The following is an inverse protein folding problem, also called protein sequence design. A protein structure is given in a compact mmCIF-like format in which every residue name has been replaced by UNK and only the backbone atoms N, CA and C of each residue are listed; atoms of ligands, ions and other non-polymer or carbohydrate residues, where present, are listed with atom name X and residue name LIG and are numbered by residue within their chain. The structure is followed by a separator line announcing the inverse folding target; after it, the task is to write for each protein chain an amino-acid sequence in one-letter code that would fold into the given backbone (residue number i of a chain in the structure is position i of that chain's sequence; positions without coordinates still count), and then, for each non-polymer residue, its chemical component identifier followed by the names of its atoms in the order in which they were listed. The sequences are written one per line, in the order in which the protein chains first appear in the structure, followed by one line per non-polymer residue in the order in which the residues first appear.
data_IF_837548143027
#
_entry.id   IF_837548143027
#
_cell.length_a   1.000
_cell.length_b   1.000
_cell.length_c   1.000
_cell.angle_alpha   90.00
_cell.angle_beta   90.00
_cell.angle_gamma   90.00
#
_symmetry.space_group_name_H-M   'P 1'
#
loop_
_entity.id
_entity.type
_entity.pdbx_description
1 polymer ?
#
# COMPACT_ATOMS: atom_id res chain seq x y z
N UNK A 1 -21.84 12.06 -2.39
CA UNK A 1 -20.46 12.24 -2.54
C UNK A 1 -20.50 11.47 -4.29
N UNK A 2 -20.97 11.55 -4.99
CA UNK A 2 -21.34 10.96 -6.72
C UNK A 2 -20.15 12.01 -7.50
N UNK A 3 -20.10 13.01 -7.56
CA UNK A 3 -18.75 13.73 -8.11
C UNK A 3 -17.60 13.79 -8.38
N UNK A 4 -17.30 13.30 -6.87
CA UNK A 4 -15.64 13.34 -6.52
C UNK A 4 -15.58 11.93 -6.57
N UNK A 5 -15.72 10.68 -6.68
CA UNK A 5 -15.22 9.30 -6.62
C UNK A 5 -14.04 9.09 -7.86
N UNK A 6 -14.97 9.49 -9.03
CA UNK A 6 -14.16 9.26 -10.16
C UNK A 6 -12.72 9.72 -10.15
N UNK A 7 -13.30 11.16 -9.95
CA UNK A 7 -10.90 11.51 -9.91
C UNK A 7 -10.30 11.57 -9.15
N UNK A 8 -10.93 11.25 -7.70
CA UNK A 8 -10.16 10.68 -6.63
C UNK A 8 -9.60 9.07 -6.82
N UNK A 9 -10.02 8.71 -7.66
CA UNK A 9 -9.52 7.14 -7.90
C UNK A 9 -8.72 7.13 -9.53
N UNK A 10 -9.12 8.47 -10.04
CA UNK A 10 -7.40 8.62 -11.08
C UNK A 10 -6.65 9.32 -10.34
N UNK A 11 -6.53 10.58 -9.20
CA UNK A 11 -5.40 10.31 -8.81
C UNK A 11 -4.59 9.62 -7.64
N UNK A 12 -5.91 8.50 -6.71
CA UNK A 12 -5.19 7.59 -5.97
C UNK A 12 -4.60 6.65 -7.25
N UNK A 13 -4.63 6.28 -8.39
CA UNK A 13 -4.26 5.61 -9.52
C UNK A 13 -2.84 5.95 -9.87
N UNK A 14 -2.74 6.85 -10.39
CA UNK A 14 -1.41 8.71 -10.65
C UNK A 14 -0.31 8.16 -9.49
N UNK A 15 -0.96 8.77 -8.13
CA UNK A 15 0.20 8.57 -7.39
C UNK A 15 1.10 6.95 -7.24
N UNK A 16 -0.09 5.61 -7.48
CA UNK A 16 0.79 4.45 -7.16
C UNK A 16 1.59 4.09 -8.59
N UNK A 17 0.98 5.03 -9.85
CA UNK A 17 1.81 4.25 -11.10
C UNK A 17 2.28 5.04 -11.62
N UNK A 18 2.64 6.51 -11.31
CA UNK A 18 3.47 7.52 -12.04
C UNK A 18 4.80 7.23 -11.67
N UNK A 19 5.00 7.41 -10.05
CA UNK A 19 6.34 7.23 -8.99
C UNK A 19 7.48 5.80 -9.79
N UNK A 20 6.89 4.35 -9.91
CA UNK A 20 7.30 3.22 -10.71
C UNK A 20 7.47 3.67 -11.92
N UNK A 21 7.13 4.50 -12.60
CA UNK A 21 7.24 5.10 -14.19
C UNK A 21 8.55 5.76 -14.38
N UNK A 22 8.31 6.24 -13.70
CA UNK A 22 9.40 8.26 -13.21
C UNK A 22 10.47 6.88 -12.81
N UNK A 23 10.61 6.11 -11.88
CA UNK A 23 12.09 5.21 -11.96
C UNK A 23 12.52 4.32 -12.92
N UNK A 24 11.73 3.73 -13.58
CA UNK A 24 11.95 2.86 -14.94
C UNK A 24 12.76 3.80 -15.91
N UNK A 25 12.69 4.90 -16.08
CA UNK A 25 13.42 6.04 -17.16
C UNK A 25 14.39 6.59 -16.20
N UNK A 26 14.52 6.88 -15.14
CA UNK A 26 15.61 7.17 -14.31
C UNK A 26 17.24 6.10 -14.09
N UNK A 27 16.53 5.07 -14.10
CA UNK A 27 17.84 3.49 -14.25
C UNK A 27 18.09 3.47 -15.17
N UNK A 28 17.74 3.64 -16.45
CA UNK A 28 18.07 2.92 -17.72
C UNK A 28 19.07 3.48 -17.91
N UNK A 29 20.12 2.96 -18.91
CA UNK A 29 19.99 0.82 -19.01
C UNK A 29 20.07 0.43 -17.65
N UNK A 30 19.06 -0.51 -17.37
CA UNK A 30 18.82 -1.68 -16.58
C UNK A 30 20.24 -2.76 -16.23
N UNK A 31 21.13 -2.32 -14.99
CA UNK A 31 22.19 -3.44 -15.22
C UNK A 31 22.14 -3.93 -13.91
N UNK A 32 20.93 -5.35 -13.73
CA UNK A 32 20.83 -6.12 -12.44
C UNK A 32 22.05 -6.34 -12.15
N UNK A 33 22.91 -6.86 -12.78
CA UNK A 33 24.61 -7.55 -12.29
C UNK A 33 25.25 -7.00 -11.77
N UNK A 34 24.94 -5.75 -11.35
CA UNK A 34 25.74 -4.62 -10.82
C UNK A 34 25.41 -4.22 -9.39
N UNK A 35 25.99 -4.62 -8.59
CA UNK A 35 25.40 -4.15 -6.99
C UNK A 35 25.65 -2.53 -6.98
N UNK A 36 26.20 -1.76 -7.43
CA UNK A 36 26.17 -0.37 -7.18
C UNK A 36 24.63 0.45 -8.02
N UNK A 37 24.16 -0.26 -9.09
CA UNK A 37 23.10 -0.05 -9.54
C UNK A 37 21.91 -0.93 -8.88
N UNK A 38 22.15 -1.70 -8.16
CA UNK A 38 21.03 -1.86 -7.37
C UNK A 38 20.99 -0.95 -6.34
N UNK A 39 22.21 -0.79 -5.73
CA UNK A 39 21.98 -0.26 -4.33
C UNK A 39 21.63 1.48 -4.84
N UNK A 40 21.99 1.72 -6.15
CA UNK A 40 21.55 3.23 -6.07
C UNK A 40 20.02 3.27 -6.89
N UNK A 41 19.69 2.16 -7.63
CA UNK A 41 18.17 2.63 -8.14
C UNK A 41 16.92 1.89 -7.00
N UNK A 42 16.86 1.40 -5.80
CA UNK A 42 16.41 1.43 -5.41
C UNK A 42 16.54 2.08 -4.04
N UNK A 43 17.94 3.15 -3.92
CA UNK A 43 17.91 4.22 -2.97
C UNK A 43 17.26 5.22 -3.69
N UNK A 44 16.92 5.50 -5.71
CA UNK A 44 16.46 6.74 -6.14
C UNK A 44 14.61 6.08 -5.52
N UNK A 45 14.41 5.13 -5.87
CA UNK A 45 12.84 4.38 -5.65
C UNK A 45 11.92 4.75 -4.16
N UNK A 46 13.45 4.43 -3.11
CA UNK A 46 13.02 5.05 -1.93
C UNK A 46 12.34 6.64 -1.73
N UNK A 47 12.50 7.30 -2.70
CA UNK A 47 12.12 8.97 -2.20
C UNK A 47 10.62 8.71 -2.97
N UNK A 48 9.48 7.85 -3.58
CA UNK A 48 8.43 7.33 -4.03
C UNK A 48 7.60 6.72 -3.06
N UNK A 49 7.88 5.97 -1.97
CA UNK A 49 7.25 4.59 -1.64
C UNK A 49 6.12 5.16 -0.58
N UNK A 50 6.57 6.81 0.05
CA UNK A 50 5.46 7.21 0.42
C UNK A 50 4.22 7.47 -0.06
N UNK A 51 4.58 8.54 -1.29
CA UNK A 51 3.36 8.67 -2.38
C UNK A 51 2.25 7.27 -2.74
N UNK A 52 3.12 6.50 -3.10
CA UNK A 52 2.28 4.88 -3.61
C UNK A 52 1.28 4.69 -2.35
N UNK A 53 2.19 4.48 -0.89
CA UNK A 53 1.53 4.13 0.53
C UNK A 53 0.14 5.38 -0.16
N UNK A 54 0.17 6.46 -0.02
CA UNK A 54 -1.18 7.59 0.31
C UNK A 54 -1.92 7.31 -1.23
N UNK A 55 -1.78 7.01 -2.37
CA UNK A 55 -2.54 6.35 -2.84
C UNK A 55 -3.08 5.26 -2.68
N UNK A 56 -2.38 4.43 -2.01
CA UNK A 56 -3.27 3.18 -1.70
C UNK A 56 -4.20 3.49 -0.52
N UNK A 57 -4.16 4.48 0.44
CA UNK A 57 -5.02 4.92 1.09
C UNK A 57 -6.22 6.04 0.26
N UNK A 58 -5.90 6.79 0.14
CA UNK A 58 -7.30 7.38 -0.66
C UNK A 58 -7.73 6.45 -1.84
N UNK A 59 -7.54 5.25 -2.44
CA UNK A 59 -7.92 4.56 -3.19
C UNK A 59 -9.15 3.98 -2.09
N UNK A 60 -8.73 3.22 -0.99
CA UNK A 60 -9.71 2.88 0.55
C UNK A 60 -10.18 3.22 0.49
N UNK A 61 -9.86 4.47 1.41
CA UNK A 61 -10.94 5.99 1.47
C UNK A 61 -12.14 5.71 0.79
N UNK A 62 -11.91 6.30 -0.57
CA UNK A 62 -12.99 6.51 -1.58
C UNK A 62 -14.18 5.23 -1.85
N UNK A 63 -13.19 3.97 -1.15
CA UNK A 63 -13.84 3.11 -1.54
C UNK A 63 -14.58 2.85 -0.46
N UNK A 64 -14.33 2.75 0.70
CA UNK A 64 -15.14 3.17 2.16
C UNK A 64 -16.15 4.10 2.04
N UNK A 65 -16.23 5.32 2.10
CA UNK A 65 -17.02 6.10 1.65
C UNK A 65 -17.96 6.13 0.13
N UNK A 66 -17.98 5.75 -0.61
CA UNK A 66 -18.43 4.92 -1.89
C UNK A 66 -18.96 3.58 -1.67
N UNK A 67 -19.04 2.79 -0.26
CA UNK A 67 -19.72 1.38 0.11
C UNK A 67 -19.47 0.40 -0.95
N UNK A 68 -18.38 0.54 -1.50
CA UNK A 68 -18.24 0.02 -2.92
C UNK A 68 -17.36 -1.69 -2.28
N UNK A 69 -17.95 -2.29 -2.19
CA UNK A 69 -17.63 -3.69 -1.60
C UNK A 69 -16.90 -4.53 -2.72
N UNK A 70 -16.66 -4.79 -3.45
CA UNK A 70 -16.16 -5.18 -4.79
C UNK A 70 -14.59 -4.47 -4.77
N UNK A 71 -14.49 -3.65 -4.77
CA UNK A 71 -13.11 -2.14 -5.12
C UNK A 71 -12.90 -2.77 -3.80
N UNK A 72 -12.73 -2.51 -2.66
CA UNK A 72 -12.62 -3.11 -1.49
C UNK A 72 -11.89 -4.62 -0.90
N UNK A 73 -12.24 -5.30 -2.17
CA UNK A 73 -12.24 -6.84 -2.04
C UNK A 73 -10.33 -6.62 -2.48
N UNK A 74 -10.38 -6.07 -3.68
CA UNK A 74 -9.93 -5.84 -4.60
C UNK A 74 -8.47 -5.55 -3.57
N UNK A 75 -8.70 -4.18 -3.45
CA UNK A 75 -7.86 -3.45 -2.89
C UNK A 75 -7.38 -3.88 -1.30
N UNK A 76 -7.64 -4.46 -0.84
CA UNK A 76 -6.93 -5.66 0.87
C UNK A 76 -6.37 -6.47 0.11
N UNK A 77 -6.33 -7.05 -1.08
CA UNK A 77 -5.20 -8.02 -2.39
C UNK A 77 -3.83 -7.27 -2.71
N UNK A 78 -4.49 -6.03 -3.23
CA UNK A 78 -3.32 -5.15 -3.79
C UNK A 78 -2.67 -4.83 -2.52
N UNK A 79 -2.61 -4.22 -1.56
CA UNK A 79 -2.15 -3.33 -0.08
C UNK A 79 -1.56 -4.49 0.25
N UNK A 80 -2.23 -5.65 0.41
CA UNK A 80 -1.44 -6.89 1.30
C UNK A 80 0.65 -7.20 -0.07
N UNK A 81 -0.59 -7.23 -1.46
CA UNK A 81 0.77 -7.87 -2.14
C UNK A 81 1.93 -6.97 -2.21
N UNK A 82 1.78 -5.14 -2.29
CA UNK A 82 2.67 -4.40 -2.14
C UNK A 82 3.19 -4.04 -1.20
N UNK A 83 2.57 -4.11 0.18
CA UNK A 83 3.22 -4.33 1.43
C UNK A 83 4.20 -5.95 1.29
N UNK A 84 3.95 -6.98 0.80
CA UNK A 84 5.05 -7.94 0.71
C UNK A 84 6.02 -7.75 -0.09
N UNK A 85 6.11 -6.82 -1.66
CA UNK A 85 6.94 -6.64 -2.45
C UNK A 85 7.58 -5.91 -1.55
N UNK A 86 7.60 -4.60 -0.93
CA UNK A 86 8.58 -4.08 0.35
C UNK A 86 8.87 -4.48 1.24
N UNK A 87 8.71 -5.67 1.87
CA UNK A 87 9.05 -6.26 2.65
C UNK A 87 10.52 -7.27 1.85
N UNK A 88 10.26 -7.86 0.63
CA UNK A 88 10.93 -8.55 -0.20
C UNK A 88 11.90 -7.29 -0.81
N UNK A 89 11.93 -6.34 -0.88
CA UNK A 89 12.73 -4.74 -1.29
C UNK A 89 13.51 -4.40 -0.08
N UNK A 90 13.15 -4.25 0.99
CA UNK A 90 13.93 -4.23 2.11
C UNK A 90 15.36 -5.23 2.25
N UNK A 91 14.59 -6.22 2.36
CA UNK A 91 15.59 -7.24 2.43
C UNK A 91 16.77 -7.49 1.82
N UNK A 92 16.00 -7.23 0.27
CA UNK A 92 17.25 -7.09 -0.84
C UNK A 92 17.98 -6.34 -0.79
N UNK A 93 17.55 -5.08 -0.51
CA UNK A 93 18.28 -3.63 -0.43
C UNK A 93 19.33 -3.74 0.77
N UNK A 94 19.06 -4.40 1.64
CA UNK A 94 19.48 -4.50 3.00
C UNK A 94 21.36 -5.58 2.35
N UNK A 95 21.03 -6.82 1.94
CA UNK A 95 21.64 -7.29 1.17
C UNK A 95 22.94 -6.59 -0.16
N UNK A 96 22.34 -5.79 -0.58
CA UNK A 96 23.10 -4.77 -1.45
C UNK A 96 24.19 -3.99 -0.58
N UNK A 97 23.41 -3.35 0.48
CA UNK A 97 24.36 -2.93 1.41
C UNK A 97 25.52 -3.73 1.98
N UNK A 98 25.21 -4.50 2.26
CA UNK A 98 26.39 -5.84 2.57
C UNK A 98 26.94 -5.91 1.61
N UNK A 99 26.91 -6.48 0.38
CA UNK A 99 27.52 -6.60 -0.70
C UNK A 99 28.20 -5.33 -1.67
N UNK A 100 27.82 -4.29 -1.19
CA UNK A 100 28.41 -2.53 -1.83
C UNK A 100 30.15 -2.83 -0.71
N UNK A 101 29.75 -3.34 0.84
CA UNK A 101 30.68 -2.84 1.99
C UNK A 101 31.88 -3.65 1.82
N UNK A 102 31.79 -5.20 1.12
CA UNK A 102 32.44 -5.65 1.06
C UNK A 102 33.52 -6.17 -0.11
N UNK A 103 32.95 -5.56 -1.44
CA UNK A 103 33.45 -5.45 -2.96
C UNK A 103 34.23 -3.76 -2.78
N UNK A 104 33.94 -2.29 -2.44
CA UNK A 104 34.03 -1.50 -3.42
C UNK A 104 34.79 -0.01 -2.35
N UNK A 105 34.61 -0.18 -1.10
CA UNK A 105 34.70 1.18 -0.69
C UNK A 105 35.99 0.71 0.63
N UNK A 106 36.77 1.19 -0.13
CA UNK A 106 38.38 1.38 1.13
C UNK A 106 38.12 2.39 2.35
N UNK A 107 37.19 3.56 2.24
CA UNK A 107 37.36 4.76 2.81
C UNK A 107 36.34 4.51 4.02
N UNK A 108 36.95 4.61 5.41
CA UNK A 108 36.27 4.43 6.38
C UNK A 108 34.74 5.46 6.45
N UNK A 109 35.07 6.98 6.11
CA UNK A 109 33.66 7.76 6.48
C UNK A 109 33.33 7.95 4.69
N UNK A 110 33.60 7.28 3.91
CA UNK A 110 32.32 7.19 3.23
C UNK A 110 31.55 5.49 3.36
N UNK A 111 32.13 4.61 4.19
CA UNK A 111 31.49 3.29 4.51
C UNK A 111 30.25 4.21 5.71
N UNK A 112 30.46 5.02 6.42
CA UNK A 112 29.41 5.19 7.60
C UNK A 112 28.63 5.74 6.81
N UNK A 113 28.55 7.18 5.78
CA UNK A 113 27.76 7.39 4.74
C UNK A 113 26.67 6.52 4.00
N UNK A 114 27.38 5.40 3.00
CA UNK A 114 26.88 4.36 3.25
C UNK A 114 26.09 3.81 3.62
N UNK A 115 25.97 3.20 5.25
CA UNK A 115 25.56 2.52 6.20
C UNK A 115 24.14 3.51 6.49
N UNK A 116 24.57 4.69 6.51
CA UNK A 116 23.12 5.05 6.83
C UNK A 116 22.42 5.59 5.77
N UNK A 117 22.75 5.95 4.90
CA UNK A 117 21.69 5.69 3.89
C UNK A 117 20.59 3.98 3.67
N UNK A 118 21.87 2.87 3.68
CA UNK A 118 21.35 1.72 3.88
C UNK A 118 20.29 1.77 4.96
N UNK A 119 20.15 1.87 5.93
CA UNK A 119 19.80 1.83 7.21
C UNK A 119 18.20 2.94 6.70
N UNK A 120 18.21 3.97 5.95
CA UNK A 120 17.64 5.34 6.25
C UNK A 120 16.41 4.85 4.81
N UNK A 121 16.81 3.74 3.87
CA UNK A 121 16.02 2.92 2.76
C UNK A 121 15.23 1.99 3.47
N UNK A 122 15.95 1.33 4.31
CA UNK A 122 15.45 -0.02 4.58
C UNK A 122 13.73 0.40 5.41
N UNK A 123 14.39 0.98 6.44
CA UNK A 123 13.48 1.58 7.56
C UNK A 123 12.57 2.64 6.60
N UNK A 124 12.35 3.17 5.54
CA UNK A 124 11.58 3.18 4.71
C UNK A 124 10.54 2.37 4.60
N UNK A 125 11.23 1.11 3.62
CA UNK A 125 10.75 0.37 3.07
C UNK A 125 9.90 -0.41 4.04
N UNK A 126 10.35 -0.66 5.45
CA UNK A 126 9.68 -1.55 6.24
C UNK A 126 8.94 -1.06 6.78
N UNK A 127 8.37 0.15 6.91
CA UNK A 127 7.53 1.68 7.54
C UNK A 127 6.39 1.54 6.56
N UNK A 128 6.67 1.34 5.13
CA UNK A 128 5.64 1.42 4.09
C UNK A 128 4.88 0.02 4.24
N UNK A 129 5.84 -0.97 3.82
CA UNK A 129 5.19 -1.86 4.39
C UNK A 129 4.23 -2.32 5.73
N UNK A 130 4.47 -1.93 6.35
CA UNK A 130 3.97 -2.05 7.68
C UNK A 130 2.37 -1.22 7.70
N UNK A 131 2.70 -0.04 6.95
CA UNK A 131 1.32 0.99 6.74
C UNK A 131 0.24 0.16 5.75
N UNK A 132 0.97 -0.06 4.85
CA UNK A 132 0.38 -1.08 3.80
C UNK A 132 -1.03 -2.35 4.59
N UNK A 133 0.29 -2.96 5.16
CA UNK A 133 -0.07 -4.27 5.96
C UNK A 133 -1.43 -3.78 7.07
N UNK A 134 -1.26 -2.60 7.66
CA UNK A 134 -2.00 -2.20 8.39
C UNK A 134 -3.13 -1.81 7.87
N UNK A 135 -3.03 -1.06 6.74
CA UNK A 135 -4.66 -0.63 5.90
C UNK A 135 -5.01 -1.93 5.37
N UNK A 136 -4.45 -3.02 4.87
CA UNK A 136 -4.98 -4.11 4.35
C UNK A 136 -6.07 -4.48 5.59
N UNK A 137 -5.20 -5.16 6.74
CA UNK A 137 -6.28 -5.10 7.83
C UNK A 137 -6.88 -4.48 8.39
N UNK A 138 -7.36 -3.42 8.06
CA UNK A 138 -7.89 -2.50 8.59
C UNK A 138 -9.25 -2.70 8.01
N UNK A 139 -8.97 -2.52 6.29
CA UNK A 139 -9.96 -2.71 5.30
C UNK A 139 -10.51 -3.92 5.45
N UNK A 140 -10.64 -4.87 5.47
CA UNK A 140 -10.40 -6.63 5.97
C UNK A 140 -11.57 -7.06 7.05
N UNK A 141 -10.96 -5.80 8.15
CA UNK A 141 -11.80 -5.48 9.55
C UNK A 141 -13.06 -4.90 9.04
N UNK A 142 -13.01 -4.16 8.10
CA UNK A 142 -14.30 -2.98 8.10
C UNK A 142 -15.30 -3.90 7.18
N UNK A 143 -14.72 -5.19 6.12
CA UNK A 143 -15.46 -5.76 5.49
C UNK A 143 -16.42 -6.73 5.92
N UNK A 144 -15.76 -7.15 6.90
CA UNK A 144 -16.27 -8.31 8.04
C UNK A 144 -17.24 -7.49 8.76
N UNK A 145 -17.04 -6.34 9.23
CA UNK A 145 -18.29 -5.84 9.85
C UNK A 145 -19.73 -5.53 8.78
N UNK A 146 -19.02 -5.17 7.78
CA UNK A 146 -20.63 -4.86 7.09
C UNK A 146 -21.24 -5.99 6.66
N UNK A 147 -20.50 -7.25 6.50
CA UNK A 147 -20.92 -8.50 5.89
C UNK A 147 -21.85 -9.10 7.20
N UNK A 148 -21.28 -8.81 8.45
CA UNK A 148 -21.97 -9.12 9.93
C UNK A 148 -23.54 -8.30 9.82
N UNK A 149 -23.60 -6.68 9.85
CA UNK A 149 -24.70 -6.45 9.43
C UNK A 149 -25.34 -6.54 8.31
N UNK A 150 -25.19 -7.01 8.12
CA UNK A 150 -25.87 -7.20 6.24
C UNK A 150 -26.81 -8.61 6.68
N UNK A 151 -25.86 -9.54 7.48
CA UNK A 151 -26.49 -11.07 7.54
C UNK A 151 -27.56 -10.82 8.90
N UNK A 152 -26.97 -10.14 10.15
CA UNK A 152 -27.87 -9.82 11.22
C UNK A 152 -29.46 -8.77 10.53
N UNK A 153 -29.44 -8.11 9.75
CA UNK A 153 -30.89 -7.34 8.31
C UNK A 153 -31.05 -8.52 7.89
N UNK A 154 -30.68 -9.55 7.59
CA UNK A 154 -31.42 -10.69 6.79
C UNK A 154 -31.97 -11.59 8.31
N UNK A 155 -31.26 -11.98 9.20
CA UNK A 155 -31.61 -12.78 10.08
C UNK A 155 -33.03 -12.26 10.79
N UNK A 156 -33.08 -10.85 10.98
CA UNK A 156 -33.93 -10.10 11.91
C UNK A 156 -34.84 -9.17 10.94
N UNK A 157 -35.37 -9.66 9.82
CA UNK A 157 -36.21 -8.96 8.75
C UNK A 157 -37.09 -7.60 9.73
N UNK A 158 -36.98 -6.57 9.48
CA UNK A 158 -37.97 -5.45 10.37
C UNK A 158 -39.20 -5.72 9.73
N UNK A 159 -40.23 -6.04 11.30
CA UNK A 159 -41.56 -6.43 10.98
C UNK A 159 -41.80 -5.50 9.89
N UNK A 160 -42.49 -5.94 8.97
CA UNK A 160 -43.37 -4.83 7.86
C UNK A 160 -44.02 -3.84 8.60
N UNK A 161 -43.95 -2.65 8.36
CA UNK A 161 -44.87 -1.63 8.79
C UNK A 161 -46.27 -2.33 8.61
N UNK A 162 -47.01 -2.59 8.06
CA UNK A 162 -48.05 -3.47 7.69
C UNK A 162 -48.43 -4.26 8.78
N UNK A 163 -47.50 -5.37 9.37
CA UNK A 163 -47.38 -6.22 10.28
C UNK A 163 -47.63 -5.11 11.68
N UNK A 164 -47.24 -4.11 11.84
CA UNK A 164 -46.78 -2.87 12.97
C UNK A 164 -48.42 -2.68 12.95
N UNK A 165 -48.40 -2.24 11.98
CA UNK A 165 -50.31 -1.51 11.87
C UNK A 165 -51.53 -2.67 12.04
N UNK A 166 -51.07 -3.51 11.62
CA UNK A 166 -52.37 -4.33 11.81
C UNK A 166 -52.55 -5.10 13.01
N UNK A 167 -51.03 -4.95 13.59
CA UNK A 167 -51.31 -4.94 15.55
C UNK A 167 -51.70 -3.70 16.03
N UNK A 168 -51.46 -2.82 15.90
CA UNK A 168 -51.87 -1.28 16.44
C UNK A 168 -53.55 -1.22 16.18
N UNK A 169 -54.08 -2.29 15.68
CA UNK A 169 -55.63 -2.45 15.27
C UNK A 169 -56.75 -2.92 15.99
N UNK A 170 -55.50 -4.15 16.27
CA UNK A 170 -56.43 -5.24 17.70
C UNK A 170 -56.26 -4.41 19.01
#
# INVERSE_FOLDING_TARGET
MTHLGRPAYVLAALLVVVPPADWINNVWPLQPASVAWRYASQGLFSTSVLTIALGMLLASAVAIAGRQLGVLRVLVVVEAMVAAVFVLAAVDFALNVVQLRGGSIANSATRAVYDLGGIRVTAKYLATAFVLASLATATRRWLRAQRREATRQAAFPTPLASEVALRARR
#
